data_IF_322076231703
#
_entry.id   IF_322076231703
#
_cell.length_a   1.000
_cell.length_b   1.000
_cell.length_c   1.000
_cell.angle_alpha   90.00
_cell.angle_beta   90.00
_cell.angle_gamma   90.00
#
_symmetry.space_group_name_H-M   'P 1'
#
loop_
_entity.id
_entity.type
_entity.pdbx_description
1 polymer ?
#
# COMPACT_ATOMS: atom_id res chain seq x y z
N UNK A 1 3.04 5.08 -19.31
CA UNK A 1 3.89 5.21 -18.26
C UNK A 1 4.11 6.50 -17.14
N UNK A 2 4.63 7.49 -17.62
CA UNK A 2 5.39 8.54 -17.10
C UNK A 2 3.82 9.10 -16.17
N UNK A 3 3.16 9.29 -16.93
CA UNK A 3 1.89 10.40 -16.45
C UNK A 3 1.16 9.13 -15.41
N UNK A 4 0.88 7.83 -15.47
CA UNK A 4 0.16 7.13 -14.19
C UNK A 4 1.43 7.13 -13.02
N UNK A 5 2.78 6.86 -13.18
CA UNK A 5 3.70 7.04 -12.11
C UNK A 5 4.19 8.48 -11.47
N UNK A 6 3.40 9.76 -12.15
CA UNK A 6 2.87 10.97 -11.71
C UNK A 6 2.08 11.53 -10.86
N UNK A 7 0.55 10.64 -11.24
CA UNK A 7 -0.42 10.38 -10.84
C UNK A 7 0.02 9.57 -9.77
N UNK A 8 0.27 8.70 -9.17
CA UNK A 8 0.77 7.89 -8.14
C UNK A 8 1.38 9.10 -7.46
N UNK A 9 2.59 9.54 -7.59
CA UNK A 9 3.51 9.99 -6.58
C UNK A 9 2.29 11.38 -6.10
N UNK A 10 1.18 11.74 -7.12
CA UNK A 10 0.73 12.85 -6.65
C UNK A 10 -0.37 12.22 -5.28
N UNK A 11 -0.86 11.57 -5.42
CA UNK A 11 -1.73 10.46 -4.60
C UNK A 11 -1.21 10.25 -3.35
N UNK A 12 0.59 9.38 -3.10
CA UNK A 12 0.92 9.39 -2.30
C UNK A 12 1.12 10.64 -1.39
N UNK A 13 1.95 11.62 -2.10
CA UNK A 13 1.60 13.11 -1.18
C UNK A 13 0.81 13.69 -1.21
N UNK A 14 -0.38 13.28 -1.38
CA UNK A 14 -1.77 13.57 -0.54
C UNK A 14 -2.16 12.94 0.52
N UNK A 15 -2.24 11.55 0.39
CA UNK A 15 -2.94 10.54 1.21
C UNK A 15 -1.73 11.23 2.81
N UNK A 16 -0.31 11.04 2.47
CA UNK A 16 0.57 11.46 3.45
C UNK A 16 -0.14 12.67 4.19
N UNK A 17 -0.17 14.18 3.51
CA UNK A 17 -0.30 15.08 3.79
C UNK A 17 -1.63 15.25 5.14
N UNK A 18 -2.54 14.43 4.23
CA UNK A 18 -4.01 14.13 5.11
C UNK A 18 -3.77 13.09 5.99
N UNK A 19 -3.28 12.08 6.47
CA UNK A 19 -2.52 11.14 7.09
C UNK A 19 -2.37 11.84 8.34
N UNK A 20 -0.92 12.67 8.10
CA UNK A 20 -0.05 13.80 8.82
C UNK A 20 -1.16 15.21 9.89
N UNK A 21 -2.08 15.24 9.14
CA UNK A 21 -3.11 16.67 9.67
C UNK A 21 -4.45 15.97 9.89
N UNK A 22 -4.69 15.00 9.79
CA UNK A 22 -6.01 14.40 10.47
C UNK A 22 -5.47 13.63 11.61
N UNK A 23 -4.35 13.21 11.74
CA UNK A 23 -3.85 11.98 12.99
C UNK A 23 -3.33 13.03 13.81
N UNK A 24 -2.32 14.40 13.47
CA UNK A 24 -2.12 15.81 14.19
C UNK A 24 -3.15 15.96 15.31
N UNK A 25 -4.73 16.45 14.56
CA UNK A 25 -5.88 16.42 15.48
C UNK A 25 -6.41 15.78 15.99
N UNK A 26 -6.10 14.19 15.61
CA UNK A 26 -6.46 13.11 16.55
C UNK A 26 -6.20 13.08 17.70
N UNK A 27 -4.87 13.51 17.94
CA UNK A 27 -4.16 13.37 19.27
C UNK A 27 -4.00 12.08 19.92
N UNK A 28 -4.25 11.30 19.36
CA UNK A 28 -4.18 9.53 20.02
C UNK A 28 -3.95 8.57 19.14
N UNK A 29 -2.83 7.43 19.72
CA UNK A 29 -2.67 6.49 18.77
C UNK A 29 -3.91 6.37 17.47
N UNK A 30 -3.02 5.74 16.21
CA UNK A 30 -4.08 5.06 15.52
C UNK A 30 -4.31 3.93 15.23
N UNK A 31 -5.29 3.10 15.38
CA UNK A 31 -5.76 1.89 14.95
C UNK A 31 -6.13 1.59 13.49
N UNK A 32 -6.37 0.20 13.14
CA UNK A 32 -6.73 -0.99 12.11
C UNK A 32 -8.05 0.44 10.94
N UNK A 33 -8.71 0.84 12.42
CA UNK A 33 -9.82 1.62 11.91
C UNK A 33 -9.94 2.83 11.57
N UNK A 34 -8.69 3.70 11.38
CA UNK A 34 -8.89 5.32 10.78
C UNK A 34 -8.82 5.17 9.29
N UNK A 35 -9.59 5.72 9.50
CA UNK A 35 -9.50 5.69 7.38
C UNK A 35 -8.71 6.55 6.64
N UNK A 36 -8.10 7.80 7.37
CA UNK A 36 -6.67 7.93 6.79
C UNK A 36 -5.45 7.27 6.79
N UNK A 37 -5.89 6.24 7.70
CA UNK A 37 -4.43 5.14 7.62
C UNK A 37 -5.02 4.07 6.60
N UNK A 38 -6.11 3.56 6.20
CA UNK A 38 -6.58 2.92 6.10
C UNK A 38 -6.15 3.25 4.28
N UNK A 39 -6.61 4.52 4.14
CA UNK A 39 -6.27 5.42 2.62
C UNK A 39 -4.78 5.01 2.07
N UNK A 40 -3.42 5.28 3.39
CA UNK A 40 -2.28 5.77 2.75
C UNK A 40 -1.96 4.42 2.47
N UNK A 41 -2.63 2.85 3.36
CA UNK A 41 -2.16 1.66 2.99
C UNK A 41 -2.63 1.50 1.37
N UNK A 42 -3.71 1.85 0.76
CA UNK A 42 -4.23 1.72 -0.62
C UNK A 42 -3.40 2.02 -1.30
N UNK A 43 -2.88 3.33 -1.23
CA UNK A 43 -2.02 3.64 -2.20
C UNK A 43 -0.79 3.32 -2.20
N UNK A 44 0.04 3.00 -0.59
CA UNK A 44 1.01 2.69 -1.07
C UNK A 44 1.50 1.10 -1.83
N UNK A 45 -0.05 0.08 -1.35
CA UNK A 45 -0.07 -1.24 -2.19
C UNK A 45 0.15 -0.37 -3.69
N UNK A 46 -0.91 0.40 -3.96
CA UNK A 46 -0.70 0.56 -5.64
C UNK A 46 0.56 0.78 -6.19
N UNK A 47 0.97 2.33 -5.59
CA UNK A 47 2.54 2.47 -5.41
C UNK A 47 3.74 0.90 -5.54
N UNK A 48 3.60 0.00 -4.90
CA UNK A 48 4.58 -0.99 -4.77
C UNK A 48 4.16 -2.06 -6.01
N UNK A 49 3.05 -2.01 -6.09
CA UNK A 49 2.38 -3.44 -7.49
C UNK A 49 2.45 -2.47 -8.92
N UNK A 50 3.14 -0.91 -8.90
CA UNK A 50 2.89 0.11 -10.11
C UNK A 50 4.69 -0.51 -10.63
N UNK A 51 4.38 -0.94 -11.72
CA UNK A 51 5.70 -1.19 -12.40
C UNK A 51 6.27 -2.72 -12.48
N UNK A 52 5.80 -3.58 -11.22
CA UNK A 52 5.71 -5.16 -11.20
C UNK A 52 5.58 -5.57 -12.59
N UNK A 53 6.49 -6.83 -13.09
CA UNK A 53 6.12 -7.46 -14.16
C UNK A 53 5.17 -8.71 -14.03
N UNK A 54 4.08 -8.97 -14.48
CA UNK A 54 2.98 -9.94 -14.19
C UNK A 54 3.87 -11.54 -14.46
N UNK A 55 4.30 -11.99 -13.64
CA UNK A 55 4.62 -13.42 -13.80
C UNK A 55 3.25 -14.09 -14.33
N UNK A 56 3.26 -14.23 -15.51
CA UNK A 56 2.34 -15.42 -16.04
C UNK A 56 2.65 -16.68 -15.44
N UNK A 57 1.68 -17.33 -14.55
CA UNK A 57 1.30 -18.26 -13.80
C UNK A 57 0.21 -18.95 -14.57
N UNK A 58 0.09 -20.03 -14.83
CA UNK A 58 -0.78 -20.83 -15.40
C UNK A 58 -2.26 -20.55 -14.92
N UNK A 59 -2.32 -20.63 -13.50
CA UNK A 59 -3.37 -20.36 -12.59
C UNK A 59 -3.85 -19.35 -12.05
N UNK A 60 -3.27 -18.11 -12.82
CA UNK A 60 -3.67 -16.54 -12.92
C UNK A 60 -2.58 -15.82 -12.75
N UNK A 61 -2.96 -14.45 -13.56
CA UNK A 61 -2.32 -13.17 -13.32
C UNK A 61 -2.12 -12.78 -11.56
N UNK A 62 -1.07 -13.19 -10.63
CA UNK A 62 -1.10 -11.96 -9.40
C UNK A 62 -0.02 -11.30 -9.72
N UNK A 63 0.06 -9.99 -9.43
CA UNK A 63 0.96 -8.89 -8.96
C UNK A 63 1.36 -8.77 -7.99
N UNK A 64 1.97 -9.84 -6.90
CA UNK A 64 2.86 -9.71 -5.75
C UNK A 64 3.72 -8.62 -5.54
N UNK A 65 3.71 -7.43 -4.83
CA UNK A 65 4.56 -6.88 -4.22
C UNK A 65 5.50 -7.46 -3.08
N UNK A 66 5.12 -8.38 -3.05
CA UNK A 66 6.28 -9.58 -1.62
C UNK A 66 7.84 -9.44 -1.90
N UNK A 67 7.55 -10.19 -3.63
CA UNK A 67 9.33 -10.03 -3.98
C UNK A 67 10.52 -9.20 -3.80
N UNK A 68 9.63 -7.71 -3.89
CA UNK A 68 10.60 -7.11 -3.76
C UNK A 68 10.99 -6.60 -2.42
N UNK A 69 9.67 -6.54 -1.29
CA UNK A 69 9.95 -6.91 0.09
C UNK A 69 11.08 -7.80 0.48
N UNK A 70 11.09 -8.59 -0.28
CA UNK A 70 12.34 -10.07 0.89
C UNK A 70 13.27 -9.38 0.16
N UNK A 71 13.39 -8.43 -0.55
CA UNK A 71 14.50 -8.25 -1.06
C UNK A 71 15.15 -7.14 0.06
N UNK A 72 13.84 -6.33 0.73
CA UNK A 72 14.46 -4.91 1.75
C UNK A 72 15.11 -5.47 2.90
N UNK A 73 14.96 -7.22 3.31
CA UNK A 73 15.19 -8.12 4.44
C UNK A 73 16.55 -7.80 4.66
N UNK A 74 17.35 -8.56 3.03
CA UNK A 74 18.64 -8.84 2.60
C UNK A 74 19.24 -7.13 2.36
N UNK A 75 18.79 -6.18 2.15
CA UNK A 75 19.43 -4.66 2.05
C UNK A 75 19.45 -3.97 3.95
N UNK A 76 18.70 -4.60 4.71
CA UNK A 76 18.32 -3.87 6.05
C UNK A 76 18.00 -4.56 7.17
N UNK A 77 19.21 -5.47 7.34
CA UNK A 77 18.97 -6.88 8.38
C UNK A 77 18.23 -5.95 9.46
N UNK A 78 17.98 -4.88 9.89
CA UNK A 78 16.92 -4.61 10.90
C UNK A 78 15.53 -4.46 10.61
N UNK A 79 15.32 -5.20 9.49
CA UNK A 79 13.83 -4.88 9.18
C UNK A 79 13.59 -6.38 9.13
N UNK A 80 14.62 -7.58 9.68
CA UNK A 80 14.10 -9.05 9.72
C UNK A 80 12.75 -9.47 10.62
N UNK A 81 12.92 -8.77 11.71
CA UNK A 81 11.33 -8.94 12.55
C UNK A 81 10.44 -8.27 12.23
N UNK A 82 10.13 -7.16 11.40
CA UNK A 82 9.13 -6.66 10.29
C UNK A 82 8.48 -7.78 9.00
N UNK A 83 9.75 -8.53 8.41
CA UNK A 83 9.88 -9.57 7.72
C UNK A 83 9.03 -10.72 8.15
N UNK A 84 9.90 -11.08 9.27
CA UNK A 84 9.47 -12.39 10.09
C UNK A 84 7.86 -12.41 10.46
N UNK A 85 7.33 -11.31 10.83
CA UNK A 85 5.62 -10.61 11.02
C UNK A 85 4.94 -10.75 10.45
N UNK A 86 5.30 -9.97 9.29
CA UNK A 86 4.68 -10.17 7.92
C UNK A 86 4.51 -11.28 7.09
N UNK A 87 5.74 -12.35 7.39
CA UNK A 87 5.39 -13.58 6.60
C UNK A 87 4.61 -14.32 7.33
N UNK A 88 4.41 -14.37 8.67
CA UNK A 88 3.54 -14.83 9.67
C UNK A 88 1.57 -14.81 9.93
N UNK A 89 1.60 -13.89 8.90
CA UNK A 89 0.17 -13.03 8.78
C UNK A 89 -0.08 -13.93 7.47
N UNK A 90 0.01 -15.24 7.32
CA UNK A 90 -0.83 -16.26 6.04
C UNK A 90 -0.60 -15.30 4.77
N UNK A 91 0.33 -15.82 3.83
CA UNK A 91 0.52 -15.58 2.78
C UNK A 91 -0.66 -15.60 1.69
N UNK A 92 -1.47 -15.65 2.33
CA UNK A 92 -2.87 -16.43 1.15
C UNK A 92 -3.71 -14.81 1.01
N UNK A 93 -3.39 -13.37 1.88
CA UNK A 93 -4.18 -12.11 1.73
C UNK A 93 -3.63 -10.96 2.13
N UNK A 94 -2.30 -11.35 1.95
CA UNK A 94 -1.26 -9.90 2.33
C UNK A 94 -1.31 -8.91 1.30
N UNK A 95 -2.12 -8.54 0.90
CA UNK A 95 -2.72 -7.08 0.58
C UNK A 95 -2.84 -6.68 1.65
N UNK A 96 -2.63 -4.88 1.66
CA UNK A 96 -2.28 -4.92 2.85
C UNK A 96 -4.02 -3.98 3.71
N UNK A 97 -4.29 -5.15 3.25
CA UNK A 97 -5.29 -5.55 4.18
C UNK A 97 -6.77 -4.25 3.59
N UNK A 98 -7.12 -4.32 2.53
CA UNK A 98 -8.34 -3.24 2.50
C UNK A 98 -9.58 -4.08 1.70
N UNK A 99 -10.60 -4.67 1.95
CA UNK A 99 -11.26 -5.34 1.27
C UNK A 99 -12.35 -4.76 0.52
N UNK A 100 -11.92 -4.35 -0.33
CA UNK A 100 -12.37 -4.21 -1.91
C UNK A 100 -13.22 -2.65 -1.52
N UNK A 101 -12.79 -1.68 -2.49
CA UNK A 101 -13.54 -0.57 -3.23
C UNK A 101 -12.67 -0.02 -4.26
N UNK A 102 -13.36 0.16 -5.09
CA UNK A 102 -12.75 0.17 -6.79
C UNK A 102 -12.14 1.52 -7.03
N UNK A 103 -10.73 1.32 -6.67
CA UNK A 103 -9.78 2.78 -6.96
C UNK A 103 -10.34 3.53 -8.39
N UNK A 104 -11.42 3.00 -9.29
CA UNK A 104 -12.15 4.00 -9.93
C UNK A 104 -13.39 4.52 -9.55
N UNK A 105 -14.01 4.42 -8.51
CA UNK A 105 -15.02 4.60 -7.67
C UNK A 105 -14.45 5.97 -6.39
N UNK A 106 -13.51 5.93 -6.02
CA UNK A 106 -12.63 6.50 -5.32
C UNK A 106 -11.69 8.12 -5.63
N UNK A 107 -11.93 8.01 -7.27
CA UNK A 107 -11.90 9.01 -7.74
C UNK A 107 -12.56 9.94 -7.82
N UNK A 108 -13.66 9.98 -7.16
CA UNK A 108 -14.68 11.02 -6.95
C UNK A 108 -14.59 11.30 -5.37
N UNK A 109 -14.01 11.31 -4.81
CA UNK A 109 -13.60 12.16 -3.20
C UNK A 109 -13.22 13.00 -2.96
N UNK A 110 -11.72 12.78 -4.38
CA UNK A 110 -11.34 14.45 -4.72
C UNK A 110 -11.80 15.05 -5.38
N UNK A 111 -13.09 15.66 -5.41
CA UNK A 111 -13.74 16.81 -6.19
C UNK A 111 -14.31 17.15 -5.13
N UNK A 112 -13.18 18.51 -5.21
CA UNK A 112 -13.62 19.77 -4.42
C UNK A 112 -14.04 19.73 -3.31
#
# INVERSE_FOLDING_TARGET
MAIERSNLMNMMKLSIKVLIQSSLSLGRTLDSEYLPLQQFFIVLEHCLKHGLKTKKSFIGQSKSFWGPLELVEKLCPESTDLATSALGLNVIDANLCLKGEDLDSQVCIVKL
#
